data_IF_153707792875
#
_entry.id   IF_153707792875
#
_cell.length_a   1.000
_cell.length_b   1.000
_cell.length_c   1.000
_cell.angle_alpha   90.00
_cell.angle_beta   90.00
_cell.angle_gamma   90.00
#
_symmetry.space_group_name_H-M   'P 1'
#
loop_
_entity.id
_entity.type
_entity.pdbx_description
1 polymer ?
#
# COMPACT_ATOMS: atom_id res chain seq x y z
N UNK A 1 -23.10 19.08 6.97
CA UNK A 1 -22.99 18.56 8.15
C UNK A 1 -22.67 16.86 8.41
N UNK A 2 -23.48 16.77 7.65
CA UNK A 2 -23.28 14.65 7.19
C UNK A 2 -21.81 14.22 6.63
N UNK A 3 -21.07 15.30 5.61
CA UNK A 3 -20.30 15.21 4.94
C UNK A 3 -19.07 15.60 5.50
N UNK A 4 -19.09 16.20 6.73
CA UNK A 4 -18.24 16.36 7.36
C UNK A 4 -17.86 15.62 8.54
N UNK A 5 -18.92 15.34 9.33
CA UNK A 5 -19.20 13.96 10.21
C UNK A 5 -18.51 12.76 9.76
N UNK A 6 -18.32 12.44 8.52
CA UNK A 6 -18.28 11.35 8.03
C UNK A 6 -16.45 11.52 7.35
N UNK A 7 -15.98 12.16 7.03
CA UNK A 7 -14.70 12.73 6.77
C UNK A 7 -13.87 12.52 8.36
N UNK A 8 -14.40 13.37 9.02
CA UNK A 8 -13.79 12.84 10.71
C UNK A 8 -13.47 11.05 11.33
N UNK A 9 -14.98 10.74 10.77
CA UNK A 9 -15.06 9.18 11.27
C UNK A 9 -14.15 8.44 10.76
N UNK A 10 -13.62 8.73 9.25
CA UNK A 10 -12.62 8.01 8.36
C UNK A 10 -11.77 8.08 8.91
N UNK A 11 -10.93 9.65 9.62
CA UNK A 11 -9.53 10.01 9.72
C UNK A 11 -9.21 9.16 11.29
N UNK A 12 -10.16 9.13 12.27
CA UNK A 12 -10.59 8.34 13.24
C UNK A 12 -9.79 6.97 13.08
N UNK A 13 -10.84 6.36 12.24
CA UNK A 13 -10.84 5.22 11.86
C UNK A 13 -9.32 4.86 11.62
N UNK A 14 -8.77 5.29 10.37
CA UNK A 14 -7.59 5.48 9.97
C UNK A 14 -6.33 5.43 10.80
N UNK A 15 -6.14 6.75 11.92
CA UNK A 15 -5.57 6.80 13.33
C UNK A 15 -5.50 5.37 14.03
N UNK A 16 -6.51 4.86 14.31
CA UNK A 16 -6.80 3.86 15.08
C UNK A 16 -6.16 2.53 13.95
N UNK A 17 -6.56 2.34 12.98
CA UNK A 17 -5.43 1.38 12.13
C UNK A 17 -3.54 1.59 12.55
N UNK A 18 -3.60 2.91 12.33
CA UNK A 18 -2.14 3.27 12.23
C UNK A 18 -1.44 2.52 13.67
N UNK A 19 -2.35 2.55 15.00
CA UNK A 19 -1.70 2.53 15.97
C UNK A 19 -1.95 1.03 16.24
N UNK A 20 -3.07 0.32 15.98
CA UNK A 20 -3.35 -1.35 15.94
C UNK A 20 -2.60 -1.57 15.02
N UNK A 21 -1.78 -1.37 13.98
CA UNK A 21 -0.50 -2.34 12.69
C UNK A 21 0.86 -2.23 14.25
N UNK A 22 0.53 -0.81 14.74
CA UNK A 22 2.00 -0.78 15.40
C UNK A 22 2.52 -2.69 16.47
N UNK A 23 1.03 -2.41 17.22
CA UNK A 23 1.29 -4.21 17.86
C UNK A 23 0.99 -5.01 17.01
N UNK A 24 0.30 -5.04 15.51
CA UNK A 24 -0.17 -6.65 15.44
C UNK A 24 1.17 -7.40 14.56
N UNK A 25 1.12 -8.65 15.25
CA UNK A 25 1.93 -9.44 14.66
C UNK A 25 1.95 -9.87 12.86
N UNK A 26 2.89 -10.13 11.93
CA UNK A 26 2.46 -10.83 11.04
C UNK A 26 0.85 -11.42 10.44
N UNK A 27 1.01 -12.07 11.06
CA UNK A 27 -0.06 -13.08 11.20
C UNK A 27 -1.69 -12.16 11.36
N UNK A 28 -1.56 -11.22 11.78
CA UNK A 28 -2.71 -10.13 11.84
C UNK A 28 -2.82 -9.45 10.52
N UNK A 29 -2.18 -8.86 9.92
CA UNK A 29 -1.62 -8.56 8.51
C UNK A 29 -1.53 -9.52 7.30
N UNK A 30 -2.03 -10.85 7.60
CA UNK A 30 -2.20 -11.46 6.29
C UNK A 30 -3.54 -11.13 5.43
N UNK A 31 -4.20 -11.08 6.24
CA UNK A 31 -5.01 -9.81 4.93
C UNK A 31 -4.58 -9.25 3.71
N UNK A 32 -3.68 -8.41 4.15
CA UNK A 32 -2.99 -7.40 3.40
C UNK A 32 -1.73 -7.95 2.74
N UNK A 33 -0.81 -8.57 3.19
CA UNK A 33 0.42 -9.80 3.23
C UNK A 33 0.02 -11.11 2.11
N UNK A 34 -0.86 -12.12 2.39
CA UNK A 34 -1.62 -12.64 1.23
C UNK A 34 -1.96 -12.84 0.02
N UNK A 35 -2.44 -11.52 -0.34
CA UNK A 35 -2.57 -10.87 -2.14
C UNK A 35 -1.46 -10.33 -2.56
N UNK A 36 -1.11 -9.65 -1.76
CA UNK A 36 0.69 -9.01 -2.18
C UNK A 36 1.49 -9.98 -2.46
N UNK A 37 1.56 -11.23 -1.29
CA UNK A 37 2.61 -12.57 -1.66
C UNK A 37 2.23 -13.16 -2.93
N UNK A 38 1.37 -13.00 -3.11
CA UNK A 38 0.18 -13.93 -4.38
C UNK A 38 0.69 -13.01 -6.28
N UNK A 39 0.53 -11.53 -5.88
CA UNK A 39 0.93 -11.12 -6.66
C UNK A 39 2.35 -10.92 -7.08
N UNK A 40 3.36 -10.87 -6.05
CA UNK A 40 4.99 -11.14 -6.26
C UNK A 40 4.71 -12.55 -6.81
N UNK A 41 4.57 -13.52 -6.05
CA UNK A 41 5.01 -14.98 -6.75
C UNK A 41 4.56 -14.63 -8.12
N UNK A 42 3.47 -14.25 -8.57
CA UNK A 42 3.03 -14.07 -10.36
C UNK A 42 3.87 -13.24 -10.90
N UNK A 43 4.77 -11.86 -10.28
CA UNK A 43 5.38 -11.17 -11.16
C UNK A 43 6.82 -11.67 -11.18
N UNK A 44 7.22 -12.24 -9.72
CA UNK A 44 8.78 -12.85 -9.99
C UNK A 44 9.19 -14.40 -10.02
N UNK A 45 7.63 -15.05 -10.60
CA UNK A 45 8.04 -16.47 -10.33
C UNK A 45 8.68 -17.25 -9.74
N UNK A 46 8.53 -16.98 -8.10
CA UNK A 46 8.91 -17.41 -7.14
C UNK A 46 7.70 -18.13 -6.17
N UNK A 47 8.06 -18.50 -5.29
CA UNK A 47 7.20 -19.43 -4.70
C UNK A 47 7.58 -18.83 -2.83
N UNK A 48 6.71 -18.27 -2.26
CA UNK A 48 6.62 -18.40 -0.45
C UNK A 48 5.70 -18.98 -0.13
N UNK A 49 6.22 -19.97 1.00
CA UNK A 49 6.14 -20.85 1.93
C UNK A 49 5.35 -20.06 3.16
N UNK A 50 4.09 -19.78 3.70
CA UNK A 50 3.51 -18.93 4.50
C UNK A 50 4.21 -19.58 6.11
N UNK A 51 4.74 -19.42 6.67
CA UNK A 51 5.35 -19.50 8.61
C UNK A 51 4.22 -18.83 9.47
N UNK A 52 3.59 -19.14 10.31
CA UNK A 52 2.83 -18.63 11.41
C UNK A 52 3.63 -17.66 12.17
N UNK A 53 4.90 -17.69 12.53
CA UNK A 53 5.81 -16.76 13.12
C UNK A 53 6.45 -15.67 12.61
N UNK A 54 7.22 -15.90 11.66
CA UNK A 54 8.33 -15.39 10.75
C UNK A 54 6.90 -14.52 9.38
N UNK A 55 5.84 -14.76 8.82
CA UNK A 55 5.72 -14.51 8.13
C UNK A 55 5.94 -15.19 6.06
N UNK A 56 5.99 -14.90 5.09
CA UNK A 56 6.37 -15.17 3.72
C UNK A 56 7.86 -15.58 3.38
N UNK A 57 8.10 -16.58 3.18
CA UNK A 57 9.73 -17.41 2.99
C UNK A 57 9.78 -17.75 1.88
N UNK A 58 10.74 -17.79 0.76
CA UNK A 58 11.49 -18.12 0.34
C UNK A 58 13.00 -18.64 0.57
N UNK A 59 12.75 -19.84 0.85
CA UNK A 59 14.14 -20.52 1.65
C UNK A 59 15.41 -20.55 0.35
N UNK A 60 14.53 -20.24 -1.13
CA UNK A 60 15.85 -20.60 -2.37
C UNK A 60 16.16 -19.27 -2.28
N UNK A 61 15.81 -18.65 -2.65
CA UNK A 61 15.71 -16.81 -2.66
C UNK A 61 16.43 -15.61 -1.24
N UNK A 62 16.48 -17.02 0.04
CA UNK A 62 17.10 -16.44 1.04
C UNK A 62 16.17 -14.24 1.43
N UNK A 63 14.96 -15.13 0.79
CA UNK A 63 14.02 -13.69 1.04
C UNK A 63 12.64 -14.17 2.26
N UNK A 64 12.79 -12.91 2.97
CA UNK A 64 11.64 -12.72 4.14
C UNK A 64 10.46 -11.60 3.94
N UNK A 65 9.67 -11.96 3.27
CA UNK A 65 8.29 -10.80 3.48
C UNK A 65 7.54 -11.01 4.56
N UNK A 66 7.79 -10.10 5.80
CA UNK A 66 7.43 -10.22 7.18
C UNK A 66 6.20 -8.52 7.51
N UNK A 67 5.80 -8.29 8.43
CA UNK A 67 5.24 -6.69 8.88
C UNK A 67 5.67 -5.61 8.40
N UNK A 68 6.96 -5.71 8.52
CA UNK A 68 7.38 -4.26 7.42
C UNK A 68 7.28 -4.22 5.99
N UNK A 69 6.89 -5.46 5.24
CA UNK A 69 6.25 -5.33 4.13
C UNK A 69 4.74 -5.75 3.89
N UNK A 70 4.05 -5.34 5.27
CA UNK A 70 2.66 -5.26 5.27
C UNK A 70 2.55 -4.26 4.13
N UNK A 71 2.95 -2.91 3.70
CA UNK A 71 1.99 -1.65 2.80
C UNK A 71 1.13 -0.71 4.03
N UNK A 72 1.28 -1.57 5.31
CA UNK A 72 0.16 -0.86 6.17
C UNK A 72 0.21 0.93 6.14
N UNK A 73 1.43 1.47 6.02
CA UNK A 73 1.65 2.83 6.08
C UNK A 73 1.27 3.91 5.09
N UNK A 74 1.69 2.83 3.99
CA UNK A 74 1.37 3.36 2.21
C UNK A 74 -0.13 3.15 2.45
N UNK A 75 -0.79 2.31 2.83
CA UNK A 75 -2.54 1.81 2.71
C UNK A 75 -3.08 3.34 3.49
N UNK A 76 -2.42 3.68 4.80
CA UNK A 76 -2.96 4.74 5.66
C UNK A 76 -3.21 6.04 4.51
N UNK A 77 -1.63 6.17 4.25
CA UNK A 77 -1.56 6.96 3.30
C UNK A 77 -2.24 7.62 1.87
N UNK A 78 -2.37 6.28 1.68
CA UNK A 78 -3.71 6.62 0.05
C UNK A 78 -4.72 6.69 0.50
N UNK A 79 -5.08 6.28 1.66
CA UNK A 79 -6.50 6.62 2.05
C UNK A 79 -7.22 7.82 2.56
N UNK A 80 -5.68 8.56 3.07
CA UNK A 80 -6.00 9.88 3.72
C UNK A 80 -6.32 11.27 2.29
N UNK A 81 -5.24 10.74 1.04
CA UNK A 81 -5.54 11.42 0.43
C UNK A 81 -7.08 11.85 -0.01
N UNK A 82 -7.99 10.97 -0.28
CA UNK A 82 -9.43 11.32 -0.72
C UNK A 82 -10.28 12.18 0.14
N UNK A 83 -10.15 11.84 1.85
CA UNK A 83 -10.59 12.28 2.49
C UNK A 83 -9.72 14.13 2.92
N UNK A 84 -9.07 13.88 2.52
CA UNK A 84 -8.85 15.85 2.36
C UNK A 84 -8.41 16.36 0.70
N UNK A 85 -8.28 16.29 0.04
CA UNK A 85 -8.26 16.19 -1.53
C UNK A 85 -9.23 16.53 -2.46
N UNK A 86 -10.28 15.37 -1.69
CA UNK A 86 -11.25 15.30 -3.05
C UNK A 86 -13.00 16.27 -2.18
N UNK A 87 -13.53 17.47 -2.83
CA UNK A 87 -14.32 18.07 -2.43
C UNK A 87 -15.75 17.14 -2.63
N UNK A 88 -15.66 16.37 -3.77
CA UNK A 88 -16.83 15.53 -4.11
C UNK A 88 -17.37 14.51 -2.93
N UNK A 89 -18.51 13.79 -2.77
CA UNK A 89 -18.85 13.02 -2.04
C UNK A 89 -18.52 11.51 -1.86
N UNK A 90 -17.89 11.44 -3.30
CA UNK A 90 -17.70 10.19 -4.04
C UNK A 90 -16.19 10.15 -3.51
N UNK A 91 -15.74 10.75 -2.30
CA UNK A 91 -14.11 10.33 -1.62
C UNK A 91 -13.71 9.02 -1.13
N UNK A 92 -14.91 8.33 -0.32
CA UNK A 92 -14.98 6.90 -0.43
C UNK A 92 -14.97 6.14 -1.25
N UNK A 93 -15.22 6.00 -2.56
CA UNK A 93 -14.64 5.34 -3.98
C UNK A 93 -13.13 5.31 -3.77
N UNK A 94 -12.01 6.18 -3.51
CA UNK A 94 -11.10 6.58 -3.84
C UNK A 94 -10.59 5.63 -2.59
N UNK A 95 -11.09 6.16 -1.02
CA UNK A 95 -10.57 5.21 0.16
C UNK A 95 -10.45 3.57 -0.14
N UNK A 96 -11.38 3.22 -0.81
CA UNK A 96 -11.54 1.36 -1.26
C UNK A 96 -10.56 1.48 -2.35
N UNK A 97 -10.20 2.30 -3.34
CA UNK A 97 -9.03 2.08 -3.91
C UNK A 97 -7.86 1.99 -3.86
N UNK A 98 -7.84 2.38 -2.48
CA UNK A 98 -6.55 2.78 -1.73
C UNK A 98 -5.75 1.81 -1.35
N UNK A 99 -7.11 0.44 -1.02
CA UNK A 99 -6.41 -0.95 -1.35
C UNK A 99 -5.76 -1.24 -2.27
N UNK A 100 -6.46 -1.90 -2.57
CA UNK A 100 -5.60 -2.63 -4.35
C UNK A 100 -4.76 -1.66 -5.04
N UNK A 101 -4.48 -0.40 -4.75
CA UNK A 101 -3.34 0.63 -4.93
C UNK A 101 -2.27 -0.13 -4.15
N UNK A 102 -2.42 -0.45 -2.61
CA UNK A 102 -1.56 -0.62 -1.97
C UNK A 102 -0.62 -1.78 -2.27
N UNK A 103 -1.78 -3.03 -2.74
CA UNK A 103 -1.53 -4.28 -2.95
C UNK A 103 -0.47 -4.11 -3.96
N UNK A 104 -0.84 -3.68 -5.07
CA UNK A 104 0.10 -3.77 -6.15
C UNK A 104 1.09 -2.72 -5.74
N UNK A 105 1.37 -1.34 -5.30
CA UNK A 105 2.80 -0.68 -5.06
C UNK A 105 3.91 -1.61 -4.24
N UNK A 106 3.11 -2.77 -3.09
CA UNK A 106 3.61 -3.40 -2.39
C UNK A 106 4.60 -4.37 -3.11
N UNK A 107 3.69 -4.92 -3.96
CA UNK A 107 4.03 -5.72 -4.81
C UNK A 107 5.06 -5.63 -6.23
N UNK A 108 4.96 -4.63 -6.34
CA UNK A 108 6.06 -3.88 -7.42
C UNK A 108 7.44 -3.69 -6.69
N UNK A 109 7.63 -3.34 -5.38
CA UNK A 109 8.20 -2.98 -4.26
C UNK A 109 9.10 -4.22 -3.68
N UNK A 110 8.57 -5.22 -3.52
CA UNK A 110 8.87 -6.79 -3.17
C UNK A 110 9.83 -7.02 -4.46
N UNK A 111 8.79 -7.03 -5.76
CA UNK A 111 9.53 -7.72 -6.47
C UNK A 111 10.51 -6.90 -7.53
N UNK A 112 10.98 -5.76 -6.70
CA UNK A 112 11.98 -4.94 -7.27
C UNK A 112 13.07 -5.28 -6.50
N UNK A 113 13.02 -5.29 -5.35
CA UNK A 113 14.12 -5.86 -4.15
C UNK A 113 14.41 -6.98 -4.88
N UNK A 114 13.47 -8.29 -4.97
CA UNK A 114 14.02 -9.34 -5.25
C UNK A 114 15.40 -9.27 -6.60
N UNK A 115 14.64 -8.73 -7.79
CA UNK A 115 15.75 -8.83 -8.78
C UNK A 115 16.64 -7.27 -8.97
N UNK A 116 16.88 -6.45 -7.85
CA UNK A 116 17.69 -5.87 -7.25
C UNK A 116 18.19 -6.27 -6.24
N UNK A 117 18.60 -7.57 -5.90
CA UNK A 117 19.35 -8.44 -4.35
C UNK A 117 20.99 -7.87 -4.80
N UNK A 118 21.16 -7.95 -5.54
CA UNK A 118 22.63 -7.39 -5.65
C UNK A 118 23.00 -6.41 -5.32
N UNK A 119 22.12 -5.29 -5.51
CA UNK A 119 22.04 -3.82 -4.57
C UNK A 119 21.41 -3.44 -3.29
N UNK A 120 20.46 -4.51 -3.05
CA UNK A 120 19.84 -4.47 -1.63
C UNK A 120 20.40 -4.32 -0.47
N UNK A 121 21.93 -5.63 -0.97
CA UNK A 121 22.50 -5.37 0.43
C UNK A 121 23.17 -3.79 1.30
N UNK A 122 23.00 -3.24 0.35
CA UNK A 122 23.12 -1.35 0.21
C UNK A 122 21.36 -1.14 1.31
N UNK A 123 21.84 -0.35 2.55
CA UNK A 123 20.54 0.01 3.18
C UNK A 123 19.76 1.37 2.63
N UNK A 124 20.86 2.02 1.50
CA UNK A 124 20.43 3.19 1.19
C UNK A 124 19.79 3.10 0.10
N UNK A 125 20.09 1.93 -0.82
CA UNK A 125 19.83 1.38 -1.70
C UNK A 125 18.29 0.85 -1.64
N UNK A 126 18.03 0.26 -1.02
CA UNK A 126 16.79 -0.63 -0.37
C UNK A 126 15.75 0.64 0.22
N UNK A 127 16.31 1.91 0.48
CA UNK A 127 15.58 2.98 0.91
C UNK A 127 14.87 3.49 0.27
N UNK A 128 15.59 3.59 -0.54
CA UNK A 128 15.74 4.74 -1.82
C UNK A 128 14.43 4.12 -3.04
N UNK A 129 14.69 2.75 -3.28
CA UNK A 129 13.85 1.95 -4.31
C UNK A 129 12.44 2.19 -3.58
N UNK A 130 12.20 1.64 -2.02
CA UNK A 130 11.28 1.14 -1.74
C UNK A 130 10.22 2.96 -1.59
N UNK A 131 10.59 3.91 -1.10
CA UNK A 131 10.44 5.11 -1.25
C UNK A 131 10.47 5.53 -2.47
N UNK A 132 11.21 5.26 -3.63
CA UNK A 132 10.78 6.01 -5.04
C UNK A 132 9.50 4.98 -5.49
N UNK A 133 9.01 4.38 -5.64
CA UNK A 133 8.28 3.43 -5.70
C UNK A 133 6.70 3.51 -5.34
N UNK A 134 7.02 3.76 -3.81
CA UNK A 134 5.96 4.62 -3.25
C UNK A 134 5.48 5.89 -3.37
N UNK A 135 6.04 6.68 -3.37
CA UNK A 135 6.07 8.23 -4.16
C UNK A 135 5.45 8.00 -5.11
N UNK A 136 6.42 7.63 -6.19
CA UNK A 136 5.78 7.48 -8.03
C UNK A 136 4.37 7.17 -8.23
N UNK A 137 3.55 6.22 -7.41
CA UNK A 137 2.22 5.41 -7.15
C UNK A 137 1.07 6.91 -6.49
N UNK A 138 2.10 6.96 -5.00
CA UNK A 138 1.08 7.95 -4.46
C UNK A 138 1.08 9.36 -5.06
N UNK A 139 1.74 9.98 -6.01
CA UNK A 139 1.44 10.77 -6.71
C UNK A 139 0.56 10.45 -8.13
N UNK A 140 0.74 9.75 -8.80
CA UNK A 140 -0.40 8.96 -9.95
C UNK A 140 -1.55 8.70 -9.25
N UNK A 141 -1.28 8.36 -7.92
CA UNK A 141 -2.84 7.71 -7.34
C UNK A 141 -3.81 9.44 -6.94
N UNK A 142 -2.69 10.75 -6.62
CA UNK A 142 -3.00 11.68 -6.43
C UNK A 142 -3.37 12.65 -7.07
N UNK A 143 -2.75 12.41 -8.40
CA UNK A 143 -3.59 13.01 -9.74
C UNK A 143 -4.94 12.40 -10.46
N UNK A 144 -4.85 11.06 -9.99
CA UNK A 144 -6.39 10.94 -10.37
C UNK A 144 -7.63 11.34 -9.64
N UNK A 145 -7.51 11.30 -8.32
CA UNK A 145 -8.76 12.26 -7.41
C UNK A 145 -8.63 13.16 -7.89
N UNK A 146 -7.59 14.39 -8.30
CA UNK A 146 -8.02 15.92 -8.48
C UNK A 146 -8.71 15.58 -9.95
N UNK A 147 -7.83 14.89 -10.81
CA UNK A 147 -7.63 14.92 -12.08
C UNK A 147 -9.58 14.06 -12.78
N UNK A 148 -9.84 13.33 -12.03
CA UNK A 148 -11.64 12.77 -12.19
C UNK A 148 -12.78 13.87 -12.16
N UNK A 149 -12.51 15.21 -11.51
CA UNK A 149 -13.20 16.25 -11.81
C UNK A 149 -13.24 17.00 -12.80
N UNK A 150 -11.91 16.78 -13.48
CA UNK A 150 -12.12 18.11 -14.38
C UNK A 150 -12.37 17.33 -15.67
N UNK A 151 -13.09 16.79 -15.63
CA UNK A 151 -13.45 15.65 -17.56
C UNK A 151 -14.93 16.17 -17.37
N UNK A 152 -15.54 16.26 -15.62
CA UNK A 152 -17.35 17.18 -15.93
C UNK A 152 -17.56 18.48 -16.44
N UNK A 153 -16.79 19.20 -16.05
CA UNK A 153 -16.96 20.77 -16.03
C UNK A 153 -16.49 21.65 -17.49
N UNK A 154 -16.62 21.06 -18.61
CA UNK A 154 -16.18 21.31 -19.92
C UNK A 154 -17.79 21.77 -20.35
N UNK A 155 -18.98 22.22 -20.66
CA UNK A 155 -19.77 22.49 -20.95
C UNK A 155 -19.93 22.55 -22.67
N UNK A 156 -19.80 21.92 -23.65
CA UNK A 156 -20.40 21.79 -25.24
C UNK A 156 -21.44 22.73 -25.60
#
# INVERSE_FOLDING_TARGET
MLGLVSRLLAIVSLVFLKFFTRDARTADLDFILSPTVFLTELMSSRRFAQDTTLGYIDWTGNILIDKSCSGMNFLVLSAILPILFRKSEDWWIFCAIAYPITIIANSIRITGAIFLQSFANDPVFHTMHGSFVYLSILIGFYLCIIGFKRKESIPQ
#
